data_IF_808394008488
#
_entry.id   IF_808394008488
#
_cell.length_a   1.000
_cell.length_b   1.000
_cell.length_c   1.000
_cell.angle_alpha   90.00
_cell.angle_beta   90.00
_cell.angle_gamma   90.00
#
_symmetry.space_group_name_H-M   'P 1'
#
loop_
_entity.id
_entity.type
_entity.pdbx_description
1 polymer ?
#
# COMPACT_ATOMS: atom_id res chain seq x y z
N UNK A 1 23.85 0.98 19.60
CA UNK A 1 24.63 1.95 21.14
C UNK A 1 23.43 2.32 21.91
N UNK A 2 22.59 3.06 21.31
CA UNK A 2 21.52 3.51 21.93
C UNK A 2 20.56 2.31 23.21
N UNK A 3 20.20 1.38 22.09
CA UNK A 3 19.70 0.55 23.58
C UNK A 3 20.65 0.10 24.59
N UNK A 4 21.99 0.29 24.25
CA UNK A 4 22.70 -0.77 25.71
C UNK A 4 23.30 0.76 26.83
N UNK A 5 22.73 2.28 26.24
CA UNK A 5 22.93 3.21 27.17
C UNK A 5 21.81 3.21 27.50
N UNK A 6 22.63 3.78 29.22
CA UNK A 6 21.50 4.57 29.99
C UNK A 6 20.88 5.65 29.57
N UNK A 7 20.97 6.13 29.01
CA UNK A 7 20.42 7.39 28.13
C UNK A 7 20.53 7.43 26.53
N UNK A 8 19.62 7.76 25.59
CA UNK A 8 18.23 8.18 26.04
C UNK A 8 17.30 7.17 26.72
N UNK A 9 16.35 7.32 27.43
CA UNK A 9 15.19 6.53 28.00
C UNK A 9 14.15 6.57 27.04
N UNK A 10 13.85 7.76 25.53
CA UNK A 10 12.92 7.86 25.00
C UNK A 10 13.87 7.64 23.96
N UNK A 11 13.38 6.70 22.80
CA UNK A 11 14.40 6.32 20.94
C UNK A 11 12.80 6.34 20.31
N UNK A 12 13.10 7.20 19.54
CA UNK A 12 12.16 7.55 18.60
C UNK A 12 12.74 6.64 17.07
N UNK A 13 12.68 5.49 16.38
CA UNK A 13 13.37 5.05 15.15
C UNK A 13 11.88 4.38 14.15
N UNK A 14 12.79 4.35 13.51
CA UNK A 14 11.81 3.44 12.07
C UNK A 14 12.19 2.12 12.19
N UNK A 15 11.56 0.86 11.64
CA UNK A 15 11.65 -0.39 11.57
C UNK A 15 12.80 -0.94 10.85
N UNK A 16 13.22 -0.17 9.81
CA UNK A 16 14.07 -0.36 8.63
C UNK A 16 15.60 0.13 9.42
N UNK A 17 15.35 0.36 10.53
CA UNK A 17 16.79 0.87 11.02
C UNK A 17 17.34 -0.33 11.86
N UNK A 18 16.59 -1.54 12.28
CA UNK A 18 16.86 -2.89 12.51
C UNK A 18 17.25 -3.94 11.45
N UNK A 19 17.29 -3.38 10.50
CA UNK A 19 18.02 -3.99 9.21
C UNK A 19 19.43 -4.06 8.66
N UNK A 20 20.59 -4.75 7.87
CA UNK A 20 21.48 -4.54 7.88
C UNK A 20 21.63 -3.70 6.96
N UNK A 21 22.62 -2.99 6.95
CA UNK A 21 23.14 -1.52 6.32
C UNK A 21 23.61 -1.80 4.94
N UNK A 22 23.70 -3.66 4.27
CA UNK A 22 23.88 -3.98 2.62
C UNK A 22 22.44 -4.14 2.21
N UNK A 23 21.49 -4.19 2.70
CA UNK A 23 20.28 -4.84 2.14
C UNK A 23 19.68 -2.75 2.07
N UNK A 24 20.03 -2.32 1.27
CA UNK A 24 19.65 -1.31 0.99
C UNK A 24 18.62 -1.20 -0.18
N UNK A 25 17.19 -0.62 0.33
CA UNK A 25 16.15 -0.62 -0.75
C UNK A 25 15.38 -1.68 -0.85
N UNK A 26 15.85 -3.06 -0.51
CA UNK A 26 15.74 -4.36 -1.57
C UNK A 26 14.81 -4.92 -0.23
N UNK A 27 14.26 -4.57 0.82
CA UNK A 27 13.68 -4.90 1.52
C UNK A 27 12.10 -3.97 1.60
N UNK A 28 11.67 -3.97 0.68
CA UNK A 28 10.53 -2.92 -0.09
C UNK A 28 9.62 -4.46 0.69
N UNK A 29 8.51 -4.20 0.76
CA UNK A 29 7.21 -5.55 1.02
C UNK A 29 6.66 -5.69 -0.21
N UNK A 30 6.98 -6.94 -0.84
CA UNK A 30 6.52 -7.56 -2.20
C UNK A 30 7.66 -8.19 -2.62
N UNK A 31 8.86 -8.30 -2.85
CA UNK A 31 9.92 -8.66 -4.15
C UNK A 31 10.31 -10.04 -3.60
N UNK A 32 9.85 -10.85 -4.23
CA UNK A 32 10.03 -12.37 -3.88
C UNK A 32 11.72 -12.81 -4.06
N UNK A 33 12.62 -11.94 -4.01
CA UNK A 33 13.90 -12.35 -4.85
C UNK A 33 14.74 -12.37 -3.04
N UNK A 34 15.05 -12.56 -2.15
CA UNK A 34 15.73 -12.44 -1.09
C UNK A 34 14.86 -13.04 -0.09
N UNK A 35 14.64 -15.30 -0.72
CA UNK A 35 14.75 -16.24 0.13
C UNK A 35 16.34 -16.45 1.65
N UNK A 36 16.54 -15.36 1.37
CA UNK A 36 17.38 -15.57 2.77
C UNK A 36 16.31 -16.22 3.83
N UNK A 37 17.05 -17.55 4.10
CA UNK A 37 16.25 -17.95 5.41
C UNK A 37 16.61 -17.45 6.72
N UNK A 38 15.39 -16.59 7.69
CA UNK A 38 15.39 -16.26 8.73
C UNK A 38 16.42 -16.34 9.69
N UNK A 39 16.80 -17.58 9.86
CA UNK A 39 18.14 -17.98 10.92
C UNK A 39 19.67 -17.23 10.20
N UNK A 40 20.02 -17.84 8.91
CA UNK A 40 20.79 -16.85 8.16
C UNK A 40 20.93 -15.42 8.11
N UNK A 41 19.81 -14.87 8.17
CA UNK A 41 19.58 -13.44 8.56
C UNK A 41 20.17 -12.60 9.73
N UNK A 42 19.29 -13.41 10.52
CA UNK A 42 19.58 -13.69 12.26
C UNK A 42 21.22 -13.61 12.46
N UNK A 43 21.57 -14.77 12.55
CA UNK A 43 23.12 -14.86 12.74
C UNK A 43 23.91 -13.88 11.66
N UNK A 44 23.96 -13.02 10.32
CA UNK A 44 24.23 -11.92 9.96
C UNK A 44 24.38 -10.77 10.86
N UNK A 45 23.25 -10.83 11.46
CA UNK A 45 22.53 -9.67 12.34
C UNK A 45 23.53 -9.77 13.72
N UNK A 46 23.67 -10.75 14.15
CA UNK A 46 24.13 -11.33 15.38
C UNK A 46 25.75 -10.67 15.27
N UNK A 47 26.24 -11.18 14.03
CA UNK A 47 27.77 -10.01 13.94
C UNK A 47 28.18 -9.53 13.68
N UNK A 48 26.99 -8.33 13.46
CA UNK A 48 27.18 -7.15 12.83
C UNK A 48 26.85 -6.57 14.77
N UNK A 49 26.32 -7.12 15.70
CA UNK A 49 25.80 -6.80 16.89
C UNK A 49 27.69 -6.86 17.85
N UNK A 50 27.82 -5.93 18.72
CA UNK A 50 29.10 -5.51 19.57
C UNK A 50 29.19 -7.35 20.76
N UNK A 51 30.32 -7.36 21.00
CA UNK A 51 30.42 -9.06 21.73
C UNK A 51 29.30 -8.97 23.05
N UNK A 52 29.39 -7.71 23.52
CA UNK A 52 28.80 -7.26 24.85
C UNK A 52 27.60 -6.60 24.62
N UNK A 53 26.95 -6.60 23.16
CA UNK A 53 25.73 -5.77 23.44
C UNK A 53 24.88 -6.67 24.00
N UNK A 54 24.49 -6.06 25.50
CA UNK A 54 22.88 -6.19 25.87
C UNK A 54 22.13 -5.18 25.69
N UNK A 55 20.65 -5.27 25.31
CA UNK A 55 19.37 -4.44 25.56
C UNK A 55 19.51 -4.50 26.94
N UNK A 56 19.30 -2.93 27.01
CA UNK A 56 19.13 -2.88 28.98
C UNK A 56 17.47 -2.89 29.56
N UNK A 57 17.41 -3.16 30.62
CA UNK A 57 16.18 -3.03 31.28
C UNK A 57 14.71 -3.34 30.12
N UNK A 58 13.88 -2.83 31.05
CA UNK A 58 12.57 -3.25 30.52
C UNK A 58 11.97 -2.67 29.39
N UNK A 59 12.18 -3.09 28.55
CA UNK A 59 11.65 -2.12 27.15
C UNK A 59 10.05 -2.40 26.59
N UNK A 60 9.67 -1.42 26.53
CA UNK A 60 8.37 -0.89 26.45
C UNK A 60 8.57 -0.45 24.69
N UNK A 61 7.98 -0.95 23.53
CA UNK A 61 7.84 -0.92 22.08
C UNK A 61 6.18 -0.37 21.63
N UNK A 62 6.44 0.85 21.21
CA UNK A 62 5.18 1.54 21.09
C UNK A 62 5.08 1.35 19.08
N UNK A 63 4.53 0.18 18.54
CA UNK A 63 4.50 0.62 16.98
C UNK A 63 3.34 1.04 16.47
N UNK A 64 3.29 1.94 15.72
CA UNK A 64 2.49 2.46 15.14
C UNK A 64 2.40 1.89 13.64
N UNK A 65 0.80 2.38 13.49
CA UNK A 65 0.40 0.88 11.95
C UNK A 65 0.83 -0.40 11.81
N UNK A 66 0.74 -1.20 12.85
CA UNK A 66 1.41 -2.33 13.48
C UNK A 66 1.45 -4.06 12.47
N UNK A 67 0.28 -3.56 11.61
CA UNK A 67 -0.34 -4.49 10.49
C UNK A 67 0.72 -4.57 9.51
N UNK A 68 1.24 -3.47 8.99
CA UNK A 68 2.29 -3.67 8.14
C UNK A 68 3.62 -3.81 8.34
N UNK A 69 3.88 -4.26 9.82
CA UNK A 69 4.91 -4.74 10.66
C UNK A 69 5.03 -6.17 10.58
N UNK A 70 3.94 -6.36 10.73
CA UNK A 70 3.80 -7.83 11.38
C UNK A 70 4.17 -9.24 10.41
N UNK A 71 5.12 -9.98 10.69
CA UNK A 71 5.93 -11.24 10.11
C UNK A 71 7.01 -10.97 9.54
N UNK A 72 7.78 -9.95 9.15
CA UNK A 72 8.54 -9.86 8.18
C UNK A 72 10.07 -9.78 9.01
N UNK A 73 11.31 -10.28 8.31
CA UNK A 73 12.39 -10.29 8.54
C UNK A 73 12.90 -9.62 9.92
N UNK A 74 12.57 -8.46 9.80
CA UNK A 74 12.95 -7.00 10.43
C UNK A 74 11.92 -6.89 11.48
N UNK A 75 10.72 -7.35 12.04
CA UNK A 75 10.17 -7.23 13.15
C UNK A 75 10.85 -8.70 13.94
N UNK A 76 11.21 -9.68 13.47
CA UNK A 76 12.05 -10.68 14.03
C UNK A 76 13.32 -10.37 14.39
N UNK A 77 13.94 -9.39 13.69
CA UNK A 77 15.45 -9.34 13.93
C UNK A 77 15.29 -7.92 15.06
N UNK A 78 14.20 -7.46 15.10
CA UNK A 78 13.68 -6.02 16.44
C UNK A 78 14.01 -7.40 17.27
N UNK A 79 12.56 -7.87 17.33
CA UNK A 79 12.98 -8.88 19.05
C UNK A 79 14.13 -9.77 19.10
N UNK A 80 15.25 -10.25 18.43
CA UNK A 80 15.87 -10.63 18.52
C UNK A 80 17.09 -9.36 19.01
N UNK A 81 17.12 -8.05 18.82
CA UNK A 81 18.05 -7.26 19.68
C UNK A 81 17.23 -7.07 20.80
N UNK A 82 15.76 -6.51 20.82
CA UNK A 82 15.42 -6.07 21.71
C UNK A 82 15.64 -7.28 22.97
N UNK A 83 15.51 -8.54 22.97
CA UNK A 83 15.57 -9.64 23.52
C UNK A 83 14.31 -9.99 23.99
N UNK A 84 13.75 -11.56 24.60
CA UNK A 84 12.57 -12.26 25.13
C UNK A 84 11.59 -11.22 26.20
N UNK A 85 12.46 -10.65 26.96
CA UNK A 85 11.12 -9.42 27.68
C UNK A 85 10.76 -8.14 27.00
N UNK A 86 11.17 -8.06 26.03
CA UNK A 86 10.19 -6.70 25.67
C UNK A 86 8.48 -6.53 25.19
N UNK A 87 8.19 -5.81 25.91
CA UNK A 87 6.96 -5.75 25.97
C UNK A 87 6.18 -4.76 24.60
N UNK A 88 5.23 -5.63 23.44
CA UNK A 88 5.38 -4.83 22.47
C UNK A 88 4.06 -4.63 22.21
N UNK A 89 3.34 -3.45 22.12
CA UNK A 89 2.42 -2.56 22.22
C UNK A 89 2.09 -2.27 20.33
N UNK A 90 1.18 -2.72 20.00
CA UNK A 90 0.62 -2.28 18.76
C UNK A 90 -0.45 -1.32 18.66
N UNK A 91 -0.52 -0.08 17.51
CA UNK A 91 -1.50 0.50 17.07
C UNK A 91 -1.76 0.21 15.79
N UNK A 92 -3.23 0.04 15.52
CA UNK A 92 -3.53 0.06 14.14
C UNK A 92 -5.13 0.51 13.94
N UNK A 93 -5.36 1.41 12.75
CA UNK A 93 -6.96 1.05 12.43
C UNK A 93 -7.34 0.12 11.46
N UNK A 94 -6.57 -0.72 11.46
CA UNK A 94 -6.85 -2.03 10.46
C UNK A 94 -6.19 -3.38 10.92
N UNK A 95 -6.89 -3.85 11.93
CA UNK A 95 -5.90 -5.10 12.51
C UNK A 95 -5.94 -6.67 11.60
N UNK A 96 -4.99 -7.17 11.46
CA UNK A 96 -5.31 -8.37 10.23
C UNK A 96 -6.11 -9.43 10.71
N UNK A 97 -7.06 -9.86 10.41
CA UNK A 97 -8.12 -11.22 10.66
C UNK A 97 -7.70 -12.64 10.15
N UNK A 98 -6.88 -12.26 8.88
CA UNK A 98 -7.33 -13.37 7.87
C UNK A 98 -5.83 -14.31 8.07
N UNK A 99 -6.26 -15.20 7.78
CA UNK A 99 -5.31 -16.74 7.65
C UNK A 99 -4.29 -16.71 7.27
N UNK A 100 -3.87 -15.97 6.01
CA UNK A 100 -2.64 -15.84 5.11
C UNK A 100 -1.04 -15.13 5.97
N UNK A 101 -1.77 -14.35 6.75
CA UNK A 101 -0.38 -13.49 7.82
C UNK A 101 -0.86 -13.84 9.06
N UNK A 102 0.26 -13.62 10.33
CA UNK A 102 0.12 -14.21 12.12
C UNK A 102 -0.77 -13.14 11.70
N UNK A 103 -1.49 -13.61 12.50
CA UNK A 103 -2.90 -12.49 13.27
C UNK A 103 -2.47 -11.11 14.18
N UNK A 104 -2.71 -10.22 14.39
CA UNK A 104 -2.47 -9.06 15.39
C UNK A 104 -2.41 -9.75 16.69
N UNK A 105 -3.09 -10.66 17.10
CA UNK A 105 -3.20 -11.42 18.20
C UNK A 105 -2.03 -11.76 18.45
N UNK A 106 -1.87 -12.80 17.74
CA UNK A 106 -0.51 -13.86 17.88
C UNK A 106 0.90 -13.14 17.92
N UNK A 107 1.21 -11.70 17.31
CA UNK A 107 2.54 -11.20 18.12
C UNK A 107 2.17 -9.82 18.77
N UNK A 108 1.24 -9.48 18.98
CA UNK A 108 0.97 -8.60 20.29
C UNK A 108 0.47 -9.31 21.79
N UNK A 109 -0.42 -10.02 21.27
CA UNK A 109 -1.72 -10.27 22.40
C UNK A 109 -3.16 -10.02 22.24
N UNK A 110 -3.47 -9.91 23.37
CA UNK A 110 -5.04 -9.58 23.21
C UNK A 110 -5.34 -8.12 22.91
N UNK A 111 -6.27 -7.83 22.50
CA UNK A 111 -6.36 -6.30 22.36
C UNK A 111 -6.53 -5.55 23.81
N UNK A 112 -5.94 -4.65 24.46
CA UNK A 112 -6.07 -3.89 25.37
C UNK A 112 -7.11 -2.85 25.56
N UNK A 113 -7.88 -1.86 24.35
CA UNK A 113 -8.55 -1.36 23.67
C UNK A 113 -9.38 -1.27 22.05
N UNK A 114 -10.49 -1.17 22.16
CA UNK A 114 -11.10 -0.88 20.64
C UNK A 114 -11.48 -0.10 20.31
N UNK A 115 -11.61 0.94 19.62
CA UNK A 115 -12.32 2.08 18.77
C UNK A 115 -12.78 2.07 18.13
N UNK A 116 -14.01 1.32 17.42
CA UNK A 116 -14.77 0.87 16.58
C UNK A 116 -15.41 2.14 15.92
N UNK A 117 -15.34 2.40 14.51
CA UNK A 117 -15.92 3.16 13.21
C UNK A 117 -17.53 3.43 13.85
N UNK A 118 -18.28 2.82 14.34
CA UNK A 118 -19.83 3.22 14.35
C UNK A 118 -19.83 4.04 15.94
N UNK A 119 -19.02 3.83 16.68
CA UNK A 119 -18.47 4.29 18.14
C UNK A 119 -18.23 5.50 18.04
N UNK A 120 -16.83 5.75 17.12
CA UNK A 120 -17.02 7.16 16.57
C UNK A 120 -17.49 8.18 15.89
N UNK A 121 -18.41 8.14 14.95
CA UNK A 121 -19.57 8.33 14.67
C UNK A 121 -20.52 8.54 15.40
N UNK A 122 -20.90 7.58 16.18
CA UNK A 122 -22.13 8.30 17.50
C UNK A 122 -21.18 9.01 18.47
N UNK A 123 -19.90 9.36 18.58
CA UNK A 123 -19.26 10.10 19.78
C UNK A 123 -19.24 11.09 18.64
N UNK A 124 -19.14 11.58 17.55
CA UNK A 124 -19.24 12.47 16.35
C UNK A 124 -18.36 12.78 16.46
N UNK A 125 -16.57 12.11 16.48
CA UNK A 125 -15.57 12.33 16.44
C UNK A 125 -15.40 12.06 14.88
N UNK A 126 -15.78 11.06 14.08
CA UNK A 126 -15.75 10.89 12.59
C UNK A 126 -17.11 11.19 11.76
N UNK A 127 -17.16 11.65 10.40
CA UNK A 127 -18.36 11.22 9.83
C UNK A 127 -18.73 10.20 9.56
N UNK A 128 -19.96 10.09 9.27
CA UNK A 128 -20.72 8.62 8.95
C UNK A 128 -20.07 8.71 7.14
N UNK A 129 -20.02 7.24 7.16
CA UNK A 129 -19.27 6.64 5.70
C UNK A 129 -20.47 6.62 4.55
N UNK A 130 -20.77 6.86 4.10
CA UNK A 130 -21.74 7.03 2.84
C UNK A 130 -20.81 6.27 1.26
N UNK A 131 -21.23 5.13 0.74
CA UNK A 131 -20.85 4.58 -0.18
C UNK A 131 -21.96 4.73 -1.00
N UNK A 132 -21.20 5.04 -2.35
CA UNK A 132 -22.33 4.90 -3.42
C UNK A 132 -20.80 4.19 -4.72
N UNK A 133 -21.68 3.31 -5.24
CA UNK A 133 -21.05 2.57 -6.38
C UNK A 133 -21.62 2.63 -7.61
N UNK A 134 -20.61 3.19 -8.68
CA UNK A 134 -21.13 3.57 -9.93
C UNK A 134 -20.50 2.55 -10.71
N UNK A 135 -21.37 2.13 -11.89
CA UNK A 135 -21.04 1.20 -13.02
C UNK A 135 -20.05 2.47 -13.91
N UNK A 136 -19.42 2.25 -14.79
CA UNK A 136 -18.58 2.62 -15.65
C UNK A 136 -19.11 1.98 -16.75
N UNK A 137 -20.22 1.98 -17.56
CA UNK A 137 -20.22 1.23 -19.26
C UNK A 137 -19.06 1.43 -19.71
N UNK A 138 -18.37 0.39 -20.28
CA UNK A 138 -17.10 0.15 -21.19
C UNK A 138 -17.53 -0.35 -22.48
N UNK A 139 -17.77 0.69 -23.52
CA UNK A 139 -18.43 0.20 -25.01
C UNK A 139 -16.76 0.00 -26.20
N UNK A 140 -16.73 -1.53 -25.81
CA UNK A 140 -15.27 -2.20 -26.68
C UNK A 140 -15.98 -1.83 -28.12
N UNK A 141 -15.04 -0.90 -28.47
CA UNK A 141 -15.68 -0.11 -30.18
C UNK A 141 -15.52 -1.69 -30.92
N UNK A 142 -15.98 -1.70 -32.22
CA UNK A 142 -15.66 -2.94 -33.08
C UNK A 142 -14.64 -4.00 -32.53
N UNK A 143 -14.61 -5.04 -32.14
CA UNK A 143 -13.61 -6.04 -31.54
C UNK A 143 -13.11 -6.26 -33.14
N UNK A 144 -13.55 -6.90 -33.78
CA UNK A 144 -13.28 -7.22 -35.45
C UNK A 144 -12.43 -6.34 -36.01
N UNK A 145 -12.69 -5.12 -35.96
CA UNK A 145 -11.60 -4.04 -36.32
C UNK A 145 -10.07 -4.12 -35.62
N UNK A 146 -10.29 -4.74 -34.17
CA UNK A 146 -8.71 -4.53 -33.50
C UNK A 146 -8.48 -5.58 -33.76
N UNK A 147 -9.09 -6.55 -33.90
CA UNK A 147 -8.28 -7.95 -34.38
C UNK A 147 -7.93 -8.43 -36.08
N UNK A 148 -8.74 -7.70 -36.72
CA UNK A 148 -7.96 -7.08 -38.11
C UNK A 148 -6.61 -6.08 -38.22
N UNK A 149 -6.80 -5.51 -37.27
CA UNK A 149 -5.52 -4.23 -37.24
C UNK A 149 -4.42 -5.01 -36.57
N UNK A 150 -4.56 -5.94 -35.40
CA UNK A 150 -3.69 -6.88 -35.03
C UNK A 150 -2.96 -8.07 -36.02
N UNK A 151 -4.05 -8.58 -36.78
CA UNK A 151 -3.65 -9.49 -37.71
C UNK A 151 -2.59 -8.97 -38.67
N UNK A 152 -2.71 -7.49 -39.27
CA UNK A 152 -2.25 -7.16 -40.44
C UNK A 152 -0.86 -6.52 -39.84
N UNK A 153 -0.83 -5.94 -38.22
CA UNK A 153 0.59 -5.23 -37.77
C UNK A 153 1.42 -6.92 -37.71
N UNK A 154 0.99 -7.99 -37.54
CA UNK A 154 1.41 -8.97 -37.06
C UNK A 154 1.95 -10.18 -37.90
N UNK A 155 1.69 -9.45 -38.97
CA UNK A 155 1.76 -10.28 -40.50
C UNK A 155 3.32 -10.51 -40.68
N UNK A 156 3.69 -12.34 -40.71
CA UNK A 156 5.38 -12.35 -40.93
C UNK A 156 6.04 -12.84 -39.38
N UNK A 157 5.60 -12.68 -38.49
CA UNK A 157 5.67 -12.83 -37.47
C UNK A 157 5.38 -14.76 -36.87
N UNK A 158 6.70 -15.30 -36.33
CA UNK A 158 6.08 -16.70 -35.68
C UNK A 158 4.76 -16.75 -35.11
N UNK A 159 4.57 -17.97 -35.02
CA UNK A 159 3.20 -17.83 -33.98
C UNK A 159 3.24 -18.33 -32.61
N UNK A 160 4.90 -17.85 -31.86
CA UNK A 160 4.68 -18.23 -30.94
C UNK A 160 4.88 -16.51 -30.31
N UNK A 161 5.66 -16.02 -31.08
CA UNK A 161 6.21 -14.00 -31.14
C UNK A 161 4.51 -13.54 -30.83
N UNK A 162 3.50 -14.15 -31.76
CA UNK A 162 2.34 -13.31 -32.01
C UNK A 162 1.64 -13.93 -31.12
N UNK A 163 1.40 -14.70 -30.26
CA UNK A 163 0.76 -15.57 -29.23
C UNK A 163 1.47 -14.94 -27.98
N UNK A 164 2.88 -14.33 -27.42
CA UNK A 164 3.56 -13.32 -26.63
C UNK A 164 2.69 -11.62 -26.60
N UNK A 165 2.83 -11.53 -28.17
CA UNK A 165 1.87 -10.09 -28.51
C UNK A 165 0.23 -9.75 -28.59
N UNK A 166 -0.32 -11.17 -28.50
CA UNK A 166 -1.84 -11.00 -28.04
C UNK A 166 -1.98 -11.07 -26.80
N UNK A 167 -0.80 -11.61 -26.00
CA UNK A 167 -1.06 -11.66 -24.62
C UNK A 167 -0.91 -9.72 -23.96
N UNK A 168 0.25 -9.52 -24.19
CA UNK A 168 0.66 -7.97 -24.44
C UNK A 168 -0.42 -7.03 -24.52
N UNK A 169 -1.01 -7.28 -26.00
CA UNK A 169 -2.13 -6.47 -26.45
C UNK A 169 -3.25 -6.93 -26.04
N UNK A 170 -3.55 -7.59 -25.39
CA UNK A 170 -5.08 -7.98 -24.54
C UNK A 170 -4.74 -6.82 -23.29
N UNK A 171 -3.54 -6.63 -22.49
CA UNK A 171 -3.28 -5.56 -21.91
C UNK A 171 -3.62 -3.96 -22.14
N UNK A 172 -3.03 -4.18 -23.66
CA UNK A 172 -3.23 -3.13 -24.16
C UNK A 172 -4.41 -2.68 -24.45
N UNK A 173 -5.40 -3.78 -24.84
CA UNK A 173 -6.97 -3.52 -25.11
C UNK A 173 -7.83 -2.87 -23.79
N UNK A 174 -7.33 -3.55 -22.63
CA UNK A 174 -7.67 -2.69 -21.50
C UNK A 174 -6.98 -1.38 -21.17
N UNK A 175 -5.90 -1.06 -21.59
CA UNK A 175 -5.63 0.57 -21.50
C UNK A 175 -6.14 1.14 -22.97
N UNK A 176 -6.45 1.13 -23.96
CA UNK A 176 -7.50 1.56 -24.88
C UNK A 176 -9.13 2.12 -24.19
N UNK A 177 -9.50 1.05 -24.12
CA UNK A 177 -10.63 0.84 -23.18
C UNK A 177 -10.93 1.94 -21.93
N UNK A 178 -9.75 1.98 -21.75
CA UNK A 178 -9.57 3.44 -20.16
C UNK A 178 -9.62 4.70 -20.55
N UNK A 179 -9.24 4.66 -21.79
CA UNK A 179 -9.30 6.36 -22.48
C UNK A 179 -10.51 6.98 -21.78
N UNK A 180 -11.81 6.03 -22.32
CA UNK A 180 -13.27 6.64 -22.47
C UNK A 180 -13.58 6.24 -20.95
N UNK A 181 -12.78 5.37 -20.59
CA UNK A 181 -13.62 5.46 -18.93
C UNK A 181 -12.95 6.08 -18.02
N UNK A 182 -11.66 6.81 -18.14
CA UNK A 182 -11.25 7.77 -17.59
C UNK A 182 -12.18 9.53 -17.86
N UNK A 183 -12.47 9.36 -19.27
CA UNK A 183 -13.03 11.05 -19.64
C UNK A 183 -14.56 10.65 -18.72
N UNK A 184 -15.39 9.48 -18.68
CA UNK A 184 -16.42 9.38 -18.39
C UNK A 184 -16.07 9.79 -16.73
N UNK A 185 -15.06 8.95 -16.36
CA UNK A 185 -15.00 9.18 -14.30
C UNK A 185 -14.84 10.56 -14.46
N UNK A 186 -13.99 11.02 -15.40
CA UNK A 186 -13.94 12.98 -14.88
C UNK A 186 -15.28 13.58 -14.88
N UNK A 187 -15.92 13.26 -15.88
CA UNK A 187 -17.02 13.89 -16.18
C UNK A 187 -17.92 13.66 -15.32
N UNK A 188 -17.91 12.47 -14.49
CA UNK A 188 -18.75 12.26 -13.09
C UNK A 188 -18.47 13.02 -12.24
N UNK A 189 -17.23 13.21 -11.54
CA UNK A 189 -16.30 13.45 -10.99
C UNK A 189 -17.06 14.84 -11.19
N UNK A 190 -16.42 15.50 -11.92
CA UNK A 190 -17.10 17.19 -12.45
C UNK A 190 -18.71 17.53 -12.20
N UNK A 191 -19.06 16.45 -12.55
CA UNK A 191 -20.97 16.33 -12.29
C UNK A 191 -21.01 16.53 -10.90
N UNK A 192 -20.24 15.87 -9.99
CA UNK A 192 -20.38 15.43 -8.58
C UNK A 192 -19.89 17.20 -7.81
N UNK A 193 -18.73 17.44 -7.71
CA UNK A 193 -18.14 18.87 -7.57
C UNK A 193 -19.20 20.20 -7.68
N UNK A 194 -19.58 20.06 -8.90
CA UNK A 194 -20.51 21.37 -9.24
C UNK A 194 -22.45 20.73 -8.82
N UNK A 195 -22.57 19.61 -8.10
CA UNK A 195 -24.14 18.92 -7.55
C UNK A 195 -24.03 19.22 -6.27
N UNK A 196 -22.96 18.27 -5.63
CA UNK A 196 -23.15 17.82 -4.25
C UNK A 196 -23.05 19.00 -3.21
N UNK A 197 -23.59 19.52 -2.52
CA UNK A 197 -23.53 20.94 -1.52
C UNK A 197 -22.42 21.16 -0.81
N UNK A 198 -21.66 19.81 -0.58
CA UNK A 198 -20.18 19.63 0.37
C UNK A 198 -19.10 20.32 -0.54
N UNK A 199 -18.74 19.66 -1.66
CA UNK A 199 -17.75 20.00 -2.87
C UNK A 199 -18.72 21.06 -3.35
N UNK A 200 -19.50 21.69 -4.31
CA UNK A 200 -20.15 23.20 -4.83
C UNK A 200 -19.90 23.66 -3.75
N UNK A 201 -19.89 23.89 -2.58
CA UNK A 201 -19.58 24.71 -1.42
C UNK A 201 -18.33 25.74 -1.21
N UNK A 202 -17.11 24.75 -1.76
CA UNK A 202 -15.98 25.26 -1.66
C UNK A 202 -15.47 24.45 -0.19
N UNK A 203 -16.25 23.80 0.57
CA UNK A 203 -15.89 23.41 1.72
C UNK A 203 -15.55 22.06 1.91
N UNK A 204 -15.77 21.39 0.68
CA UNK A 204 -15.06 19.82 0.74
C UNK A 204 -13.95 19.95 0.12
N UNK A 205 -13.09 18.50 -0.07
CA UNK A 205 -12.14 18.20 -0.89
C UNK A 205 -12.87 16.66 -1.52
N UNK A 206 -12.00 16.44 -2.52
CA UNK A 206 -12.21 15.18 -2.97
C UNK A 206 -10.58 14.70 -3.08
N UNK A 207 -11.07 12.93 -2.77
CA UNK A 207 -9.43 12.52 -3.38
C UNK A 207 -9.83 11.66 -4.50
N UNK A 208 -9.11 11.68 -5.48
CA UNK A 208 -9.36 10.52 -6.35
C UNK A 208 -7.97 9.52 -6.64
N UNK A 209 -8.25 8.21 -6.10
CA UNK A 209 -7.23 7.01 -6.01
C UNK A 209 -7.43 6.27 -7.42
N UNK A 210 -6.11 6.67 -8.03
CA UNK A 210 -6.07 5.48 -9.32
C UNK A 210 -5.63 3.90 -8.82
N UNK A 211 -5.46 3.45 -9.84
CA UNK A 211 -4.68 1.58 -10.13
C UNK A 211 -3.11 2.12 -10.16
N UNK A 212 -2.92 2.82 -10.79
CA UNK A 212 -1.33 3.48 -10.92
C UNK A 212 -1.59 4.62 -11.08
N UNK A 213 0.20 5.06 -11.06
CA UNK A 213 0.75 6.47 -11.33
C UNK A 213 0.20 6.94 -12.84
N UNK A 214 0.79 5.87 -13.45
CA UNK A 214 0.42 6.32 -15.27
C UNK A 214 -1.20 6.40 -15.04
N UNK A 215 -1.94 6.05 -14.33
CA UNK A 215 -3.79 6.55 -14.61
C UNK A 215 -3.70 7.67 -13.62
N UNK A 216 -3.22 7.91 -12.84
CA UNK A 216 -3.11 9.13 -11.79
C UNK A 216 -2.69 10.13 -12.84
N UNK A 217 -1.80 10.04 -13.51
CA UNK A 217 -1.40 10.80 -14.74
C UNK A 217 -2.21 11.49 -15.68
N UNK A 218 -3.04 10.32 -16.17
CA UNK A 218 -3.82 10.26 -16.85
C UNK A 218 -4.97 11.03 -16.86
N UNK A 219 -5.69 11.02 -15.45
CA UNK A 219 -6.49 11.43 -14.88
C UNK A 219 -6.18 13.26 -14.60
N UNK A 220 -5.04 13.50 -14.26
CA UNK A 220 -4.81 14.46 -14.47
C UNK A 220 -4.75 15.87 -15.54
N UNK A 221 -4.21 14.84 -16.27
CA UNK A 221 -3.83 15.62 -18.00
C UNK A 221 -5.60 15.78 -18.58
N UNK A 222 -6.70 14.73 -18.13
CA UNK A 222 -7.84 15.00 -18.32
C UNK A 222 -8.70 16.09 -17.81
N UNK A 223 -8.32 16.42 -16.12
CA UNK A 223 -8.40 17.33 -15.60
C UNK A 223 -8.13 18.83 -15.87
N UNK A 224 -6.84 19.03 -16.89
CA UNK A 224 -6.47 20.26 -17.22
C UNK A 224 -7.36 20.72 -18.44
N UNK A 225 -8.47 20.06 -18.68
CA UNK A 225 -9.24 20.52 -20.26
C UNK A 225 -10.68 20.68 -19.39
N UNK A 226 -11.15 20.24 -18.14
CA UNK A 226 -12.24 20.78 -17.57
C UNK A 226 -12.39 22.18 -16.75
N UNK A 227 -13.22 22.03 -16.07
CA UNK A 227 -13.49 23.34 -14.99
C UNK A 227 -12.72 23.44 -13.91
N UNK A 228 -12.25 22.03 -13.82
CA UNK A 228 -11.05 21.79 -12.48
C UNK A 228 -9.92 22.18 -12.75
N UNK A 229 -9.06 22.41 -13.39
CA UNK A 229 -8.32 23.59 -14.27
C UNK A 229 -7.43 24.11 -13.02
N UNK A 230 -6.33 23.94 -12.88
CA UNK A 230 -5.51 24.02 -11.12
C UNK A 230 -6.29 24.35 -10.40
N UNK A 231 -7.40 23.31 -10.02
CA UNK A 231 -7.49 22.71 -8.65
C UNK A 231 -7.36 21.44 -8.04
N UNK A 232 -6.05 20.65 -9.47
CA UNK A 232 -5.75 19.33 -8.69
C UNK A 232 -4.77 19.11 -9.34
#
# INVERSE_FOLDING_TARGET
EMLNAAEPWLICTLIHKFGNKNDGDAISVGNKKANKSLDVYLEELAKSLPADFRSKGNIYVFIDECHRTQGGLLHEAMKHIMGDDVMLIGFTGTPLLHTDKKKSIETFGSYIHSYKFNEAVKDKVILDLRYEARNVEQYLGKREKIDEWFDAKTKGLSSVARAALKERWAKMEKLFSSKERIDRIVADICQDMSTKRALAGGYGNAMLVADSIYQACRYWEVFQSTELKGHC
#
